data_IF_759646990448
#
_entry.id   IF_759646990448
#
_cell.length_a   1.000
_cell.length_b   1.000
_cell.length_c   1.000
_cell.angle_alpha   90.00
_cell.angle_beta   90.00
_cell.angle_gamma   90.00
#
_symmetry.space_group_name_H-M   'P 1'
#
loop_
_entity.id
_entity.type
_entity.pdbx_description
1 polymer ?
#
# COMPACT_ATOMS: atom_id res chain seq x y z
N UNK A 1 -7.13 -31.30 -11.90
CA UNK A 1 -6.97 -31.92 -11.29
C UNK A 1 -6.22 -31.53 -9.98
N UNK A 2 -6.64 -31.85 -8.76
CA UNK A 2 -5.82 -31.18 -7.84
C UNK A 2 -4.70 -31.50 -8.32
N UNK A 3 -3.31 -30.71 -7.91
CA UNK A 3 -2.08 -31.44 -7.75
C UNK A 3 -1.49 -31.96 -6.79
N UNK A 4 -0.59 -32.84 -6.50
CA UNK A 4 -0.10 -33.17 -5.69
C UNK A 4 0.09 -32.38 -3.94
N UNK A 5 -0.22 -32.79 -3.00
CA UNK A 5 0.01 -32.04 -1.92
C UNK A 5 1.57 -31.69 -2.04
N UNK A 6 1.44 -30.52 -2.02
CA UNK A 6 3.30 -29.82 -1.61
C UNK A 6 3.85 -30.43 -0.80
N UNK A 7 3.38 -30.58 0.69
CA UNK A 7 3.84 -31.50 1.87
C UNK A 7 4.32 -32.91 1.73
N UNK A 8 3.09 -33.71 0.88
CA UNK A 8 3.23 -34.93 1.00
C UNK A 8 3.24 -35.39 -1.03
N UNK A 9 4.08 -35.53 -1.34
CA UNK A 9 4.85 -35.27 -2.71
C UNK A 9 4.09 -36.77 -3.31
N UNK A 10 3.82 -37.42 -2.11
CA UNK A 10 3.17 -38.80 -3.15
C UNK A 10 1.38 -38.81 -2.58
N UNK A 11 0.91 -38.05 -2.27
CA UNK A 11 -0.47 -38.14 -1.62
C UNK A 11 -1.46 -37.26 -2.69
N UNK A 12 -2.35 -37.39 -3.72
CA UNK A 12 -3.03 -36.36 -4.19
C UNK A 12 -3.69 -35.61 -3.43
N UNK A 13 -3.90 -34.47 -3.60
CA UNK A 13 -4.46 -33.27 -2.54
C UNK A 13 -5.98 -33.49 -3.00
N UNK A 14 -7.13 -33.81 -1.84
CA UNK A 14 -8.12 -33.87 -1.62
C UNK A 14 -8.94 -32.16 -1.82
N UNK A 15 -8.28 -31.76 -1.46
CA UNK A 15 -9.04 -30.04 -1.40
C UNK A 15 -8.05 -29.62 -2.04
N UNK A 16 -8.30 -27.90 -1.62
CA UNK A 16 -7.18 -26.69 -2.15
C UNK A 16 -7.56 -25.55 -1.16
N UNK A 17 -7.02 -24.68 0.00
CA UNK A 17 -6.85 -24.09 0.80
C UNK A 17 -7.87 -23.01 -0.11
N UNK A 18 -8.92 -22.46 1.04
CA UNK A 18 -9.32 -21.85 0.41
C UNK A 18 -8.97 -19.83 0.35
N UNK A 19 -7.90 -19.50 1.59
CA UNK A 19 -6.85 -18.65 1.62
C UNK A 19 -6.14 -18.72 0.40
N UNK A 20 -5.45 -19.96 0.48
CA UNK A 20 -3.49 -20.02 0.18
C UNK A 20 -3.76 -20.85 -1.34
N UNK A 21 -4.93 -21.62 -1.96
CA UNK A 21 -4.71 -22.23 -2.95
C UNK A 21 -4.11 -23.60 -2.70
N UNK A 22 -2.89 -23.97 -2.05
CA UNK A 22 -2.50 -24.73 -1.76
C UNK A 22 -3.49 -26.63 -2.15
N UNK A 23 -3.21 -27.15 -2.41
CA UNK A 23 -3.68 -28.51 -2.34
C UNK A 23 -3.27 -28.93 -0.93
N UNK A 24 -4.26 -29.32 -0.62
CA UNK A 24 -4.49 -30.17 1.06
C UNK A 24 -4.67 -31.88 0.63
N UNK A 25 -4.00 -32.89 0.97
CA UNK A 25 -4.29 -34.05 1.67
C UNK A 25 -5.14 -33.94 2.97
N UNK A 26 -5.30 -35.53 2.73
CA UNK A 26 -6.21 -35.27 4.85
C UNK A 26 -5.85 -35.21 5.55
N UNK A 27 -4.38 -35.08 5.46
CA UNK A 27 -3.34 -34.95 6.78
C UNK A 27 -3.34 -33.74 6.96
N UNK A 28 -2.86 -32.42 5.82
CA UNK A 28 -3.12 -31.32 5.83
C UNK A 28 -4.14 -30.44 5.98
N UNK A 29 -5.78 -31.17 5.90
CA UNK A 29 -6.97 -30.87 5.74
C UNK A 29 -7.00 -30.79 7.19
N UNK A 30 -6.82 -29.39 8.02
CA UNK A 30 -6.83 -29.64 10.22
C UNK A 30 -7.96 -28.65 10.15
N UNK A 31 -8.56 -27.65 9.92
CA UNK A 31 -9.10 -26.71 10.20
C UNK A 31 -9.85 -26.16 8.69
N UNK A 32 -11.25 -25.89 9.43
CA UNK A 32 -12.13 -25.05 8.56
C UNK A 32 -12.40 -23.29 9.08
N UNK A 33 -12.52 -23.02 8.05
CA UNK A 33 -12.69 -21.32 8.61
C UNK A 33 -14.24 -21.08 7.95
N UNK A 34 -15.04 -20.78 8.90
CA UNK A 34 -16.72 -20.35 8.07
C UNK A 34 -17.26 -21.65 7.12
N UNK A 35 -17.04 -22.73 7.42
CA UNK A 35 -17.11 -23.49 6.51
C UNK A 35 -16.39 -24.34 5.36
N UNK A 36 -15.62 -23.23 5.04
CA UNK A 36 -14.00 -23.70 3.74
C UNK A 36 -13.06 -24.37 4.27
N UNK A 37 -12.40 -25.08 3.46
CA UNK A 37 -10.87 -25.55 4.08
C UNK A 37 -9.70 -24.43 4.02
N UNK A 38 -8.74 -24.72 5.19
CA UNK A 38 -7.65 -23.84 5.12
C UNK A 38 -6.67 -24.52 5.46
N UNK A 39 -5.53 -24.15 5.13
CA UNK A 39 -3.87 -25.15 6.19
C UNK A 39 -3.69 -24.27 7.52
N UNK A 40 -3.17 -25.07 7.66
CA UNK A 40 -2.39 -24.71 9.30
C UNK A 40 -1.64 -23.59 8.96
N UNK A 41 -0.90 -23.58 8.75
CA UNK A 41 -0.01 -22.05 8.55
C UNK A 41 -0.72 -20.79 8.03
N UNK A 42 -2.09 -21.04 7.23
CA UNK A 42 -2.99 -19.99 6.80
C UNK A 42 -4.26 -19.61 8.41
N UNK A 43 -4.23 -20.62 8.87
CA UNK A 43 -4.82 -20.46 10.47
C UNK A 43 -3.62 -19.83 11.61
N UNK A 44 -2.84 -20.11 11.33
CA UNK A 44 -1.80 -19.27 12.33
C UNK A 44 -1.28 -18.05 12.02
N UNK A 45 -2.06 -17.87 10.85
CA UNK A 45 -1.32 -16.37 10.57
C UNK A 45 -2.85 -15.26 10.70
N UNK A 46 -4.17 -16.27 11.18
CA UNK A 46 -5.24 -15.37 11.32
C UNK A 46 -5.08 -15.03 13.03
N UNK A 47 -4.49 -15.88 13.94
CA UNK A 47 -4.26 -16.14 15.03
C UNK A 47 -3.16 -15.14 15.46
N UNK A 48 -1.91 -14.89 14.38
CA UNK A 48 -1.21 -13.73 15.05
C UNK A 48 -1.87 -12.59 15.07
N UNK A 49 -1.44 -11.63 15.80
CA UNK A 49 -1.67 -10.19 15.88
C UNK A 49 -0.59 -9.91 15.22
N UNK A 50 -1.67 -8.29 14.64
CA UNK A 50 -0.60 -7.53 13.52
C UNK A 50 -0.17 -6.77 14.77
N UNK A 51 1.98 -7.42 14.74
CA UNK A 51 2.48 -6.94 15.73
C UNK A 51 2.31 -5.32 16.20
N UNK A 52 2.51 -5.23 17.56
CA UNK A 52 2.14 -3.86 18.01
C UNK A 52 3.40 -3.26 17.23
N UNK A 53 4.57 -3.69 17.18
CA UNK A 53 5.69 -3.10 16.62
C UNK A 53 5.45 -2.71 15.08
N UNK A 54 4.76 -3.25 14.34
CA UNK A 54 4.06 -2.74 13.11
C UNK A 54 3.54 -1.37 13.21
N UNK A 55 2.68 -1.57 14.11
CA UNK A 55 1.99 -0.34 14.43
C UNK A 55 2.83 1.40 15.14
N UNK A 56 3.71 0.74 15.90
CA UNK A 56 4.78 1.87 16.83
C UNK A 56 5.47 2.50 15.15
N UNK A 57 5.76 1.37 14.56
CA UNK A 57 6.65 1.64 13.30
C UNK A 57 6.37 2.86 12.42
N UNK A 58 4.72 2.36 11.86
CA UNK A 58 3.88 3.37 11.08
C UNK A 58 3.94 4.88 12.41
N UNK A 59 3.66 4.48 13.25
CA UNK A 59 3.85 5.64 13.66
C UNK A 59 4.87 6.58 14.55
N UNK A 60 5.87 5.91 14.72
CA UNK A 60 7.34 6.42 14.65
C UNK A 60 7.46 7.39 13.65
N UNK A 61 7.21 6.54 12.52
CA UNK A 61 7.56 7.27 11.26
C UNK A 61 6.82 8.56 10.56
N UNK A 62 6.08 8.70 10.77
CA UNK A 62 4.58 9.79 11.12
C UNK A 62 5.16 10.90 11.92
N UNK A 63 5.36 10.34 13.70
CA UNK A 63 6.07 11.00 14.48
C UNK A 63 7.16 12.18 13.59
N UNK A 64 8.19 11.45 12.95
CA UNK A 64 9.69 11.59 12.69
C UNK A 64 9.24 12.87 11.39
N UNK A 65 8.51 12.22 10.40
CA UNK A 65 7.79 13.09 9.57
C UNK A 65 7.54 14.47 9.93
N UNK A 66 6.66 14.35 10.69
CA UNK A 66 5.66 15.70 11.68
C UNK A 66 7.38 16.51 12.36
N UNK A 67 8.12 16.05 13.26
CA UNK A 67 9.03 16.31 13.90
C UNK A 67 9.90 17.28 13.02
N UNK A 68 10.18 16.50 11.90
CA UNK A 68 11.14 17.08 10.74
C UNK A 68 10.61 18.65 9.66
N UNK A 69 9.53 18.05 9.57
CA UNK A 69 8.66 19.55 8.85
C UNK A 69 8.21 20.40 10.00
N UNK A 70 8.14 20.33 11.06
CA UNK A 70 8.25 21.47 12.32
C UNK A 70 9.81 22.17 12.39
N UNK A 71 10.58 21.11 11.99
CA UNK A 71 12.21 21.70 12.56
C UNK A 71 12.33 22.88 11.42
N UNK A 72 11.60 22.85 10.12
CA UNK A 72 11.62 23.75 8.62
C UNK A 72 10.84 25.12 9.12
N UNK A 73 9.73 24.97 9.99
CA UNK A 73 9.52 26.37 10.29
C UNK A 73 10.06 27.06 11.59
N UNK A 74 10.52 27.94 10.88
CA UNK A 74 11.21 28.61 12.51
C UNK A 74 10.60 29.40 13.36
N UNK A 75 9.08 30.37 13.01
CA UNK A 75 8.55 31.45 13.19
C UNK A 75 7.88 31.30 14.70
N UNK A 76 7.31 30.41 14.81
CA UNK A 76 6.47 30.00 16.29
C UNK A 76 6.60 28.79 16.82
N UNK A 77 6.90 28.57 18.18
CA UNK A 77 7.23 27.93 18.73
C UNK A 77 6.31 26.77 19.16
N UNK A 78 5.20 27.76 20.03
CA UNK A 78 4.07 27.34 20.63
C UNK A 78 2.98 26.64 19.66
N UNK A 79 2.58 27.51 17.87
CA UNK A 79 1.89 26.93 16.96
C UNK A 79 2.48 25.27 16.46
N UNK A 80 3.94 25.14 16.32
CA UNK A 80 4.87 24.20 16.25
C UNK A 80 4.42 22.49 17.40
N UNK A 81 4.41 23.02 18.36
CA UNK A 81 4.00 22.02 19.06
C UNK A 81 2.88 21.88 19.03
N UNK A 82 1.54 22.40 19.23
CA UNK A 82 0.40 22.91 18.55
C UNK A 82 -0.03 21.48 17.49
N UNK A 83 0.66 21.97 16.77
CA UNK A 83 0.31 20.89 15.18
C UNK A 83 0.88 19.75 15.25
N UNK A 84 2.02 19.52 16.16
CA UNK A 84 2.69 18.03 16.40
C UNK A 84 1.91 17.61 17.26
N UNK A 85 1.19 17.80 18.52
CA UNK A 85 0.28 17.54 19.39
C UNK A 85 -0.94 16.69 18.74
N UNK A 86 -1.69 17.37 17.99
CA UNK A 86 -2.74 17.26 16.80
C UNK A 86 -2.24 15.84 15.91
N UNK A 87 -1.54 15.63 15.11
CA UNK A 87 -1.03 15.14 14.38
C UNK A 87 -0.50 13.84 15.19
N UNK A 88 0.17 13.90 16.38
CA UNK A 88 0.55 12.75 17.05
C UNK A 88 -0.71 11.90 17.71
N UNK A 89 -1.64 12.76 18.41
CA UNK A 89 -3.17 12.12 18.70
C UNK A 89 -4.06 11.40 16.91
N UNK A 90 -3.97 12.17 16.11
CA UNK A 90 -4.72 11.80 14.81
C UNK A 90 -4.40 10.61 14.53
N UNK A 91 -2.38 10.30 14.62
CA UNK A 91 -2.28 8.89 14.56
C UNK A 91 -2.55 7.76 15.14
N UNK A 92 -3.00 8.07 16.15
CA UNK A 92 -2.98 7.10 17.74
C UNK A 92 -4.21 6.95 17.82
N UNK A 93 -5.14 7.72 17.18
CA UNK A 93 -6.77 7.56 16.85
C UNK A 93 -6.58 6.64 15.66
N UNK A 94 -6.05 6.77 14.50
CA UNK A 94 -6.12 5.93 13.44
C UNK A 94 -5.87 4.79 13.64
N UNK A 95 -4.58 4.88 14.29
CA UNK A 95 -4.01 3.04 14.99
C UNK A 95 -4.98 2.83 15.62
N UNK A 96 -5.20 3.30 16.39
CA UNK A 96 -6.32 2.46 17.89
C UNK A 96 -7.81 1.92 16.74
N UNK A 97 -8.31 2.94 15.68
CA UNK A 97 -9.59 2.46 14.88
C UNK A 97 -9.34 1.38 14.26
N UNK A 98 -8.00 1.18 13.50
CA UNK A 98 -7.53 0.56 12.66
C UNK A 98 -7.54 -0.98 13.48
N UNK A 99 -6.61 -1.22 14.64
CA UNK A 99 -6.83 -2.31 15.26
C UNK A 99 -8.04 -2.63 16.01
N UNK A 100 -9.08 -1.47 16.20
CA UNK A 100 -10.06 -2.59 16.37
C UNK A 100 -10.83 -2.90 15.29
N UNK A 101 -10.85 -2.57 14.08
CA UNK A 101 -11.68 -3.16 12.86
C UNK A 101 -10.90 -4.10 12.65
N UNK A 102 -9.52 -4.60 13.01
CA UNK A 102 -8.90 -5.63 12.77
C UNK A 102 -9.12 -6.62 13.63
N UNK A 103 -9.68 -6.47 14.74
CA UNK A 103 -9.74 -7.14 15.73
C UNK A 103 -10.85 -8.23 15.52
N UNK A 104 -12.34 -6.71 15.13
CA UNK A 104 -13.39 -6.85 15.01
C UNK A 104 -14.06 -8.07 13.56
N UNK A 105 -12.81 -7.99 12.61
CA UNK A 105 -12.78 -8.60 11.49
C UNK A 105 -12.32 -10.45 11.71
N UNK A 106 -11.46 -10.39 12.48
CA UNK A 106 -11.16 -11.43 13.30
C UNK A 106 -12.02 -12.46 13.87
N UNK A 107 -13.02 -11.17 15.00
CA UNK A 107 -14.04 -12.43 15.73
C UNK A 107 -15.05 -12.35 14.24
N UNK A 108 -15.00 -12.72 13.30
CA UNK A 108 -16.09 -13.07 12.47
C UNK A 108 -15.39 -14.45 11.46
N UNK A 109 -14.20 -14.80 12.00
CA UNK A 109 -13.69 -16.12 11.22
C UNK A 109 -14.10 -17.09 12.60
N UNK A 110 -15.24 -17.89 12.61
CA UNK A 110 -14.90 -19.18 13.54
C UNK A 110 -13.99 -20.17 12.75
N UNK A 111 -12.74 -20.50 13.30
CA UNK A 111 -11.90 -21.38 13.22
C UNK A 111 -12.41 -22.84 13.78
N UNK A 112 -12.59 -23.72 13.22
CA UNK A 112 -13.34 -25.20 13.49
C UNK A 112 -12.32 -26.03 13.38
N UNK A 113 -11.80 -26.98 14.46
CA UNK A 113 -10.93 -27.90 14.36
C UNK A 113 -11.98 -29.09 13.55
N UNK A 114 -11.12 -29.68 12.14
CA UNK A 114 -12.10 -30.78 11.34
C UNK A 114 -12.35 -31.91 12.24
N UNK A 115 -13.41 -33.18 12.58
CA UNK A 115 -13.63 -34.19 12.83
C UNK A 115 -12.66 -35.30 11.86
N UNK A 116 -12.01 -35.96 12.16
CA UNK A 116 -10.96 -36.75 11.35
C UNK A 116 -11.52 -37.49 10.47
N UNK A 117 -12.90 -37.97 10.38
CA UNK A 117 -13.36 -38.57 9.83
C UNK A 117 -15.03 -37.64 8.60
N UNK A 118 -14.71 -36.66 8.50
CA UNK A 118 -15.48 -35.71 7.88
C UNK A 118 -15.31 -36.20 6.42
N UNK A 119 -16.23 -36.35 6.12
CA UNK A 119 -15.96 -36.32 3.88
C UNK A 119 -15.54 -35.39 3.58
N UNK A 120 -14.69 -34.36 2.65
CA UNK A 120 -14.19 -33.46 2.31
C UNK A 120 -16.33 -32.98 1.35
N UNK A 121 -16.07 -31.74 1.54
CA UNK A 121 -17.71 -31.43 1.15
C UNK A 121 -17.56 -31.49 -0.37
N UNK A 122 -19.19 -32.12 -0.83
CA UNK A 122 -19.07 -32.63 -2.24
C UNK A 122 -18.84 -31.14 -3.24
N UNK A 123 -17.82 -31.32 -4.10
CA UNK A 123 -17.38 -30.24 -4.79
C UNK A 123 -18.42 -29.90 -6.01
N UNK A 124 -19.53 -29.03 -5.63
CA UNK A 124 -20.43 -28.61 -6.94
C UNK A 124 -18.87 -28.02 -8.15
N UNK A 125 -19.23 -28.68 -8.75
CA UNK A 125 -17.92 -28.95 -9.58
C UNK A 125 -17.97 -27.14 -10.55
N UNK A 126 -16.85 -26.71 -9.65
CA UNK A 126 -16.97 -25.08 -10.04
C UNK A 126 -16.19 -25.19 -11.59
N UNK A 127 -16.65 -24.75 -12.75
CA UNK A 127 -15.90 -24.77 -13.97
C UNK A 127 -14.40 -24.84 -14.15
N UNK A 128 -13.54 -25.46 -14.83
CA UNK A 128 -12.12 -25.78 -14.47
C UNK A 128 -11.70 -25.10 -15.29
N UNK A 129 -11.88 -23.76 -16.02
CA UNK A 129 -10.95 -23.11 -16.64
C UNK A 129 -10.18 -21.80 -16.06
N UNK A 130 -10.25 -22.43 -14.88
CA UNK A 130 -9.04 -21.18 -13.89
C UNK A 130 -7.87 -21.99 -13.68
N UNK A 131 -7.28 -22.84 -14.25
CA UNK A 131 -6.00 -23.28 -13.72
C UNK A 131 -4.61 -22.70 -13.72
N UNK A 132 -4.27 -21.86 -14.45
CA UNK A 132 -3.31 -20.90 -14.02
C UNK A 132 -3.28 -19.61 -12.89
N UNK A 133 -4.42 -20.17 -12.38
CA UNK A 133 -4.39 -19.57 -10.99
C UNK A 133 -4.72 -19.97 -9.44
N UNK A 134 -4.19 -21.19 -9.82
CA UNK A 134 -4.13 -22.18 -8.41
C UNK A 134 -2.47 -21.79 -7.91
N UNK A 135 -1.68 -21.73 -8.67
CA UNK A 135 -0.04 -21.63 -7.95
C UNK A 135 0.06 -20.45 -7.36
N UNK A 136 -1.47 -19.42 -7.24
CA UNK A 136 -0.94 -17.65 -6.73
C UNK A 136 -1.03 -17.77 -5.19
N UNK A 137 -1.19 -18.69 -4.10
CA UNK A 137 -1.13 -18.06 -2.77
C UNK A 137 -0.06 -19.07 -2.05
N UNK A 138 0.77 -19.75 -2.25
CA UNK A 138 1.19 -20.04 -1.40
C UNK A 138 2.33 -19.41 0.20
N UNK A 139 2.05 -18.27 -0.02
CA UNK A 139 2.76 -17.79 1.30
C UNK A 139 1.39 -16.68 2.11
N UNK A 140 1.67 -16.74 3.42
CA UNK A 140 0.41 -15.44 4.13
C UNK A 140 0.30 -14.51 3.48
N UNK A 141 -0.46 -13.73 2.67
CA UNK A 141 -0.92 -13.11 2.24
C UNK A 141 -0.59 -11.75 3.17
N UNK A 142 0.81 -11.18 3.31
CA UNK A 142 1.34 -10.05 4.25
C UNK A 142 -0.01 -9.14 3.11
N UNK A 143 -0.96 -8.49 4.00
CA UNK A 143 -1.86 -7.25 3.71
C UNK A 143 -1.14 -6.10 2.70
N UNK A 144 -1.34 -6.46 1.08
CA UNK A 144 -1.16 -5.52 0.56
C UNK A 144 -1.47 -4.00 0.93
N UNK A 145 -2.52 -3.51 1.52
CA UNK A 145 -2.62 -2.23 2.21
C UNK A 145 -1.25 -2.46 3.54
N UNK A 146 -1.15 -3.09 3.96
CA UNK A 146 -0.11 -2.38 5.44
C UNK A 146 1.47 -2.42 4.73
N UNK A 147 1.49 -3.38 3.79
CA UNK A 147 3.03 -3.23 3.00
C UNK A 147 3.22 -1.89 2.32
N UNK A 148 2.21 -1.68 1.30
CA UNK A 148 2.06 -0.16 1.10
C UNK A 148 2.39 1.24 1.91
N UNK A 149 1.62 0.63 2.99
CA UNK A 149 2.39 2.10 4.26
C UNK A 149 3.31 2.13 4.93
N UNK A 150 3.39 0.85 4.93
CA UNK A 150 5.11 0.85 5.88
C UNK A 150 6.25 1.31 4.46
N UNK A 151 6.28 0.54 3.37
CA UNK A 151 6.86 1.01 1.89
C UNK A 151 7.02 2.24 1.89
N UNK A 152 5.76 2.87 1.71
CA UNK A 152 5.25 4.45 1.46
C UNK A 152 5.56 5.25 2.56
N UNK A 153 5.41 4.82 3.92
CA UNK A 153 5.84 5.66 4.96
C UNK A 153 7.30 6.33 5.21
N UNK A 154 8.31 4.63 4.91
CA UNK A 154 9.71 4.91 4.97
C UNK A 154 10.32 5.29 3.51
N UNK A 155 9.44 5.56 2.46
CA UNK A 155 10.00 6.65 1.56
C UNK A 155 9.47 7.79 1.39
N UNK A 156 8.52 8.20 2.15
CA UNK A 156 8.32 9.59 2.47
C UNK A 156 8.81 10.07 3.57
N UNK A 157 9.30 9.41 4.47
CA UNK A 157 10.41 9.74 5.74
C UNK A 157 11.83 10.39 5.10
N UNK A 158 12.52 9.35 3.81
CA UNK A 158 13.82 9.15 3.29
C UNK A 158 13.67 10.74 2.96
N UNK A 159 12.37 10.61 2.05
CA UNK A 159 12.48 12.40 1.24
C UNK A 159 12.41 13.50 1.94
N UNK A 160 11.52 13.54 3.17
CA UNK A 160 11.92 14.61 3.88
C UNK A 160 12.74 14.78 4.64
N UNK A 161 13.50 13.79 5.57
CA UNK A 161 14.67 12.97 6.24
C UNK A 161 16.08 13.88 5.22
N UNK A 162 16.44 13.45 4.18
CA UNK A 162 17.60 13.66 3.45
C UNK A 162 17.86 15.21 3.55
N UNK A 163 17.02 15.75 2.61
CA UNK A 163 16.75 17.13 2.54
C UNK A 163 17.39 18.06 3.89
N UNK A 164 16.90 17.90 4.88
CA UNK A 164 16.94 18.65 6.27
C UNK A 164 18.07 18.10 6.87
N UNK A 165 18.77 16.61 6.90
CA UNK A 165 19.91 16.57 7.46
C UNK A 165 21.27 16.59 6.80
N UNK A 166 21.10 16.65 5.43
CA UNK A 166 22.46 16.62 4.66
C UNK A 166 23.08 17.99 4.21
N UNK A 167 21.67 18.91 4.07
CA UNK A 167 21.61 20.30 3.14
C UNK A 167 22.78 20.47 2.18
N UNK A 168 23.03 19.55 1.31
CA UNK A 168 23.63 19.55 0.13
C UNK A 168 22.55 20.33 -0.88
N UNK A 169 23.70 20.94 -2.37
CA UNK A 169 23.34 21.19 -3.50
C UNK A 169 21.70 20.64 -3.99
N UNK A 170 20.56 21.11 -3.97
CA UNK A 170 19.17 20.66 -4.32
C UNK A 170 19.22 19.20 -5.20
N UNK A 171 20.18 19.66 -6.33
CA UNK A 171 20.37 18.24 -7.35
C UNK A 171 20.88 16.93 -6.76
N UNK A 172 21.97 17.36 -6.00
CA UNK A 172 22.42 15.97 -5.15
C UNK A 172 21.67 15.36 -4.21
N UNK A 173 20.65 16.35 -3.04
CA UNK A 173 19.61 15.92 -2.36
C UNK A 173 18.97 15.20 -3.22
N UNK A 174 17.81 15.18 -4.38
CA UNK A 174 17.06 14.36 -5.14
C UNK A 174 18.01 13.09 -5.63
N UNK A 175 19.15 12.99 -5.90
CA UNK A 175 19.53 12.06 -6.08
C UNK A 175 19.88 10.92 -5.35
N UNK A 176 20.22 11.90 -3.86
CA UNK A 176 20.62 10.68 -2.57
C UNK A 176 19.03 10.07 -2.33
N UNK A 177 18.19 10.52 -2.32
CA UNK A 177 16.47 10.17 -2.49
C UNK A 177 16.10 9.28 -3.13
N UNK A 178 16.28 9.30 -4.71
CA UNK A 178 16.05 8.58 -5.42
C UNK A 178 17.21 6.91 -5.43
N UNK A 179 18.59 7.15 -4.74
CA UNK A 179 19.12 6.31 -4.56
C UNK A 179 18.36 5.42 -3.55
N UNK A 180 17.90 6.65 -2.45
CA UNK A 180 17.50 5.54 -1.00
C UNK A 180 16.12 4.77 -1.59
N UNK A 181 15.45 5.63 -2.52
CA UNK A 181 14.31 4.96 -2.76
C UNK A 181 14.20 3.07 -3.35
N UNK A 182 15.11 3.53 -4.17
CA UNK A 182 15.97 2.60 -4.99
C UNK A 182 16.40 1.45 -4.48
N UNK A 183 17.07 1.72 -3.47
CA UNK A 183 17.77 0.51 -2.03
C UNK A 183 16.33 0.00 -1.05
N UNK A 184 15.47 1.15 -1.28
CA UNK A 184 14.35 0.92 -0.28
C UNK A 184 13.63 -0.61 -0.80
N UNK A 185 13.44 -0.09 -2.01
CA UNK A 185 12.71 -1.34 -2.88
C UNK A 185 13.30 -2.47 -3.11
N UNK A 186 14.71 -2.54 -3.86
CA UNK A 186 15.29 -3.41 -4.23
C UNK A 186 15.28 -4.62 -2.45
N UNK A 187 15.51 -3.78 -1.43
CA UNK A 187 15.22 -4.68 -0.37
C UNK A 187 13.95 -5.30 0.27
N UNK A 188 13.06 -4.95 -0.32
CA UNK A 188 11.80 -5.01 -0.20
C UNK A 188 11.27 -6.71 -1.14
N UNK A 189 11.70 -5.87 -2.50
CA UNK A 189 11.72 -7.31 -3.60
C UNK A 189 12.18 -8.40 -3.00
N UNK A 190 13.91 -8.43 -3.02
CA UNK A 190 14.39 -8.88 -2.30
C UNK A 190 13.87 -10.08 -1.56
N UNK A 191 14.12 -9.15 -0.11
CA UNK A 191 12.73 -10.16 0.90
C UNK A 191 11.82 -11.28 0.43
N UNK A 192 10.65 -10.48 -0.61
CA UNK A 192 9.58 -10.81 -0.89
C UNK A 192 10.06 -12.08 -1.67
N UNK A 193 10.81 -12.09 -2.64
CA UNK A 193 10.93 -12.91 -3.48
C UNK A 193 11.65 -14.03 -3.01
N UNK A 194 12.86 -13.93 -2.00
CA UNK A 194 13.37 -14.71 -1.40
C UNK A 194 12.70 -16.13 -0.64
N UNK A 195 11.75 -15.21 0.38
CA UNK A 195 10.82 -15.87 1.17
C UNK A 195 9.27 -16.20 0.52
N UNK A 196 9.56 -16.33 -1.12
CA UNK A 196 8.35 -16.52 -1.33
C UNK A 196 7.19 -15.98 -0.91
N UNK A 197 7.12 -14.97 -0.40
CA UNK A 197 5.68 -14.26 0.03
C UNK A 197 5.20 -13.68 -1.32
N UNK A 198 3.57 -13.92 -0.79
CA UNK A 198 2.72 -13.37 -2.07
C UNK A 198 1.66 -12.07 -1.90
N UNK A 199 1.48 -11.17 -2.04
CA UNK A 199 0.82 -10.28 -1.49
C UNK A 199 -0.49 -10.47 -1.86
N UNK A 200 -1.69 -10.32 -0.87
CA UNK A 200 -3.06 -10.54 -1.32
C UNK A 200 -3.40 -9.64 -2.30
N UNK A 201 -4.10 -8.98 -3.47
CA UNK A 201 -4.89 -8.32 -3.87
C UNK A 201 -6.23 -7.99 -2.80
N UNK A 202 -6.06 -7.30 -1.77
CA UNK A 202 -7.01 -6.36 -1.03
C UNK A 202 -7.98 -5.96 -1.69
N UNK A 203 -7.96 -5.38 -2.94
CA UNK A 203 -8.66 -4.73 -3.44
C UNK A 203 -9.91 -5.11 -4.31
N UNK A 204 -10.06 -6.66 -4.13
CA UNK A 204 -11.34 -7.55 -4.32
C UNK A 204 -12.82 -7.07 -4.19
N UNK A 205 -13.06 -6.09 -3.20
CA UNK A 205 -13.91 -5.37 -2.65
C UNK A 205 -14.61 -4.25 -3.46
N UNK A 206 -14.03 -3.86 -4.21
CA UNK A 206 -14.12 -2.43 -4.74
C UNK A 206 -14.65 -2.89 -6.41
N UNK A 207 -14.50 -4.25 -6.72
CA UNK A 207 -15.21 -4.95 -8.13
C UNK A 207 -16.12 -5.67 -7.89
N UNK A 208 -16.33 -5.86 -6.41
CA UNK A 208 -17.53 -6.84 -6.30
C UNK A 208 -19.01 -6.07 -6.13
N UNK A 209 -18.96 -4.72 -5.42
CA UNK A 209 -19.45 -3.76 -5.00
C UNK A 209 -20.37 -2.90 -6.41
N UNK A 210 -19.85 -3.39 -8.03
CA UNK A 210 -20.33 -2.84 -9.23
C UNK A 210 -21.18 -3.71 -9.68
N UNK A 211 -22.08 -3.90 -8.72
CA UNK A 211 -23.89 -4.42 -9.17
C UNK A 211 -24.66 -2.92 -9.36
N UNK A 212 -25.04 -2.96 -10.75
CA UNK A 212 -25.30 -2.17 -11.41
C UNK A 212 -27.13 -1.77 -10.97
N UNK A 213 -27.35 -1.43 -9.73
CA UNK A 213 -28.66 -1.18 -9.02
C UNK A 213 -28.84 -0.06 -8.18
N UNK A 214 -29.21 1.11 -8.68
CA UNK A 214 -30.30 2.05 -8.09
C UNK A 214 -29.16 2.74 -6.85
N UNK A 215 -28.95 4.51 -7.65
CA UNK A 215 -29.72 5.20 -7.00
C UNK A 215 -28.97 6.93 -7.41
N UNK A 216 -30.59 7.47 -8.13
CA UNK A 216 -30.24 8.83 -9.14
C UNK A 216 -29.81 9.60 -8.26
N UNK A 217 -28.61 10.13 -7.71
CA UNK A 217 -27.86 11.10 -7.45
C UNK A 217 -28.51 12.57 -8.55
N UNK A 218 -29.21 13.30 -8.39
CA UNK A 218 -29.56 14.46 -9.08
C UNK A 218 -28.34 15.16 -8.88
N UNK A 219 -27.70 15.98 -10.01
CA UNK A 219 -27.13 16.84 -10.16
C UNK A 219 -27.45 18.16 -9.50
N UNK A 220 -27.03 18.63 -8.50
CA UNK A 220 -27.21 20.31 -8.01
C UNK A 220 -26.37 20.56 -9.27
N UNK A 221 -26.60 21.68 -10.32
CA UNK A 221 -25.69 22.42 -11.23
C UNK A 221 -26.11 23.78 -9.98
N UNK A 222 -24.80 23.86 -9.65
CA UNK A 222 -24.18 25.23 -8.86
C UNK A 222 -24.75 26.42 -10.08
N UNK A 223 -25.87 27.23 -9.87
CA UNK A 223 -25.61 28.52 -10.54
C UNK A 223 -24.91 29.62 -10.09
N UNK A 224 -24.11 29.91 -11.10
CA UNK A 224 -23.24 31.35 -10.92
C UNK A 224 -23.70 32.31 -10.98
N UNK A 225 -24.54 32.65 -11.09
CA UNK A 225 -25.03 34.53 -12.02
C UNK A 225 -25.60 34.92 -10.91
N UNK A 226 -24.36 35.46 -9.96
CA UNK A 226 -24.77 36.32 -9.26
C UNK A 226 -23.89 37.28 -8.73
N UNK A 227 -23.12 37.80 -8.98
CA UNK A 227 -22.03 38.48 -8.69
C UNK A 227 -21.76 39.93 -9.26
N UNK A 228 -23.15 40.86 -9.13
CA UNK A 228 -22.97 42.04 -9.47
C UNK A 228 -21.67 43.10 -8.33
N UNK A 229 -20.51 42.64 -9.28
CA UNK A 229 -19.76 44.07 -8.26
C UNK A 229 -19.69 45.08 -9.15
N UNK A 230 -20.73 46.07 -9.02
CA UNK A 230 -20.89 47.61 -9.61
C UNK A 230 -20.46 48.15 -8.42
N UNK A 231 -18.86 48.57 -8.00
CA UNK A 231 -18.55 49.27 -6.97
C UNK A 231 -17.20 49.81 -7.62
N UNK A 232 -16.78 51.15 -7.55
CA UNK A 232 -16.15 52.14 -8.45
C UNK A 232 -14.76 52.04 -7.01
N UNK A 233 -13.84 51.08 -7.60
CA UNK A 233 -12.69 50.79 -6.19
C UNK A 233 -11.90 50.91 -7.31
N UNK A 234 -10.48 51.79 -6.98
CA UNK A 234 -9.39 51.68 -8.00
C UNK A 234 -8.83 50.54 -8.41
N UNK A 235 -8.47 50.62 -9.85
CA UNK A 235 -8.42 49.57 -10.82
C UNK A 235 -7.48 48.39 -10.32
N UNK A 236 -6.30 49.36 -9.74
CA UNK A 236 -4.82 48.80 -9.91
C UNK A 236 -4.92 48.45 -8.17
N UNK A 237 -5.85 48.35 -7.29
CA UNK A 237 -6.24 47.52 -5.80
C UNK A 237 -6.89 46.00 -6.05
N UNK A 238 -7.92 46.04 -7.30
CA UNK A 238 -9.00 45.00 -7.32
C UNK A 238 -7.81 43.59 -8.17
N UNK A 239 -7.31 44.36 -9.18
CA UNK A 239 -6.14 43.61 -10.24
C UNK A 239 -5.02 42.90 -8.99
N UNK A 240 -4.77 43.09 -7.88
CA UNK A 240 -3.71 42.74 -7.88
C UNK A 240 -4.54 41.38 -6.36
N UNK A 241 -5.74 42.45 -5.75
CA UNK A 241 -6.49 40.92 -4.73
C UNK A 241 -7.46 40.52 -5.79
N UNK A 242 -7.51 40.14 -7.18
CA UNK A 242 -7.93 39.05 -7.75
C UNK A 242 -7.21 38.38 -8.10
N UNK A 243 -5.66 38.85 -8.39
CA UNK A 243 -4.61 37.96 -8.79
C UNK A 243 -4.13 37.39 -7.82
N UNK A 244 -4.08 37.71 -6.52
CA UNK A 244 -4.07 36.94 -4.76
C UNK A 244 -5.03 35.96 -4.91
N UNK A 245 -6.55 36.45 -5.17
CA UNK A 245 -7.39 35.34 -4.93
C UNK A 245 -7.28 34.33 -5.87
N UNK A 246 -7.01 34.36 -6.80
CA UNK A 246 -6.37 33.40 -7.95
C UNK A 246 -5.34 32.27 -7.72
N UNK A 247 -4.67 33.10 -7.52
CA UNK A 247 -2.95 32.51 -7.13
C UNK A 247 -3.82 31.30 -5.71
N UNK A 248 -3.82 32.02 -4.54
CA UNK A 248 -4.79 31.00 -3.29
C UNK A 248 -5.37 29.97 -3.93
N UNK A 249 -6.74 30.17 -4.60
CA UNK A 249 -7.29 29.42 -5.06
C UNK A 249 -6.70 28.20 -6.53
N UNK A 250 -5.47 28.51 -6.88
CA UNK A 250 -4.75 27.61 -7.78
C UNK A 250 -3.64 26.66 -6.65
N UNK A 251 -3.46 27.50 -5.82
CA UNK A 251 -2.31 26.74 -4.23
C UNK A 251 -3.57 25.91 -3.75
N UNK A 252 -4.56 26.28 -3.46
CA UNK A 252 -5.60 25.17 -2.72
C UNK A 252 -5.73 24.31 -3.87
N UNK A 253 -6.18 24.39 -5.03
CA UNK A 253 -6.42 23.02 -5.91
C UNK A 253 -5.55 22.38 -6.08
N UNK A 254 -4.18 22.52 -6.44
CA UNK A 254 -3.09 21.87 -6.38
C UNK A 254 -2.51 20.98 -5.13
N UNK A 255 -3.11 21.66 -3.68
CA UNK A 255 -2.77 21.31 -2.53
C UNK A 255 -4.25 20.42 -2.58
N UNK A 256 -4.78 20.53 -2.99
CA UNK A 256 -6.41 19.22 -2.49
C UNK A 256 -6.90 18.32 -3.82
N UNK A 257 -5.97 18.54 -4.57
CA UNK A 257 -6.65 17.98 -6.09
C UNK A 257 -5.36 17.13 -5.80
N UNK A 258 -3.99 17.57 -6.42
CA UNK A 258 -2.70 17.10 -7.10
C UNK A 258 -2.25 15.93 -5.84
N UNK A 259 -2.16 16.77 -4.52
CA UNK A 259 -1.59 15.95 -3.53
C UNK A 259 -2.09 14.27 -3.34
N UNK A 260 -3.60 14.34 -3.38
CA UNK A 260 -4.43 13.11 -2.98
C UNK A 260 -3.77 12.50 -4.52
N UNK A 261 -4.15 12.54 -6.09
CA UNK A 261 -4.03 11.99 -7.20
C UNK A 261 -2.29 11.64 -7.01
N UNK A 262 -1.54 12.22 -6.35
CA UNK A 262 -0.19 11.66 -6.67
C UNK A 262 -0.02 10.53 -5.60
N UNK A 263 -0.74 10.76 -4.38
CA UNK A 263 -0.53 9.27 -3.46
C UNK A 263 -1.30 8.63 -4.23
N UNK A 264 -2.47 8.77 -4.64
CA UNK A 264 -3.03 7.49 -5.24
C UNK A 264 -2.55 7.05 -6.44
N UNK A 265 -1.65 7.54 -7.31
CA UNK A 265 -1.01 7.41 -8.24
C UNK A 265 0.38 6.19 -7.48
N UNK A 266 0.84 6.75 -6.48
CA UNK A 266 2.41 6.33 -5.27
C UNK A 266 1.35 4.85 -5.01
N UNK A 267 0.09 4.90 -4.51
CA UNK A 267 -0.22 3.74 -3.53
C UNK A 267 -0.69 2.77 -5.08
N UNK A 268 -1.27 3.39 -6.24
CA UNK A 268 -1.13 2.41 -6.99
C UNK A 268 -0.07 1.81 -7.48
N UNK A 269 1.30 2.28 -7.72
CA UNK A 269 2.16 1.99 -8.51
C UNK A 269 3.29 1.48 -7.50
N UNK A 270 3.32 1.16 -5.86
CA UNK A 270 3.26 0.54 -4.93
C UNK A 270 3.05 -0.91 -4.87
N UNK A 271 1.05 -0.93 -4.92
CA UNK A 271 0.67 -2.09 -5.06
C UNK A 271 1.21 -2.78 -6.28
N UNK A 272 0.95 -2.19 -7.35
CA UNK A 272 1.20 -2.96 -8.47
C UNK A 272 2.88 -3.55 -8.77
N UNK A 273 3.31 -2.68 -8.22
CA UNK A 273 4.46 -3.11 -7.79
C UNK A 273 5.15 -4.59 -7.02
N UNK A 274 5.11 -4.35 -6.03
CA UNK A 274 4.64 -5.23 -4.85
C UNK A 274 3.60 -6.58 -5.48
N UNK A 275 2.39 -6.39 -6.06
CA UNK A 275 1.51 -7.68 -6.87
C UNK A 275 1.99 -7.97 -8.03
N UNK A 276 2.75 -7.45 -8.62
CA UNK A 276 3.83 -7.84 -9.75
C UNK A 276 4.51 -8.68 -9.77
N UNK A 277 5.54 -8.44 -9.02
CA UNK A 277 6.99 -9.00 -8.19
C UNK A 277 6.56 -10.07 -7.04
N UNK A 278 5.57 -9.86 -6.60
CA UNK A 278 5.61 -11.17 -5.79
C UNK A 278 4.54 -11.99 -6.21
N UNK A 279 3.90 -11.75 -7.59
CA UNK A 279 3.43 -12.56 -8.26
C UNK A 279 3.84 -13.65 -8.96
N UNK A 280 5.20 -13.17 -9.67
CA UNK A 280 6.07 -13.76 -10.39
C UNK A 280 6.66 -15.53 -10.18
N UNK A 281 6.97 -15.79 -11.43
CA UNK A 281 7.08 -17.55 -11.33
C UNK A 281 8.43 -17.81 -10.73
N UNK A 282 9.53 -16.93 -11.02
CA UNK A 282 10.90 -17.40 -10.79
C UNK A 282 11.43 -18.30 -10.00
N UNK A 283 10.73 -19.10 -9.56
CA UNK A 283 11.49 -19.92 -8.45
C UNK A 283 12.47 -19.53 -7.42
N UNK A 284 12.60 -18.08 -6.83
CA UNK A 284 13.56 -17.61 -5.90
C UNK A 284 13.34 -17.78 -4.58
N UNK A 285 12.38 -18.61 -4.43
CA UNK A 285 11.98 -19.58 -2.92
C UNK A 285 13.44 -20.26 -1.97
N UNK A 286 14.20 -19.61 -1.07
CA UNK A 286 15.51 -20.55 -1.33
C UNK A 286 16.78 -19.83 -1.54
N UNK A 287 16.56 -18.73 -2.72
CA UNK A 287 17.74 -19.05 -3.71
C UNK A 287 18.25 -17.23 -3.53
N UNK A 288 18.94 -17.08 -2.72
CA UNK A 288 19.29 -15.33 -2.69
C UNK A 288 19.90 -14.99 -3.55
N UNK A 289 20.96 -15.12 -4.43
CA UNK A 289 21.63 -14.65 -5.77
C UNK A 289 20.76 -14.44 -6.67
N UNK A 290 19.39 -15.29 -7.26
CA UNK A 290 18.29 -14.90 -7.56
C UNK A 290 17.67 -14.14 -7.50
N UNK A 291 17.17 -13.78 -6.18
CA UNK A 291 16.18 -13.01 -5.36
C UNK A 291 16.67 -11.78 -5.27
N UNK A 292 18.13 -11.82 -5.33
CA UNK A 292 18.86 -10.25 -5.39
C UNK A 292 18.84 -9.77 -6.75
N UNK A 293 18.66 -10.55 -7.55
CA UNK A 293 19.10 -10.48 -9.34
C UNK A 293 17.71 -9.89 -9.61
N UNK A 294 16.86 -10.62 -9.09
CA UNK A 294 15.32 -10.01 -9.41
C UNK A 294 15.05 -8.90 -8.83
N UNK A 295 15.18 -8.61 -7.47
CA UNK A 295 14.99 -7.80 -6.71
C UNK A 295 15.31 -6.26 -7.28
N UNK A 296 16.97 -6.27 -7.74
CA UNK A 296 17.47 -4.97 -8.21
C UNK A 296 16.71 -5.15 -9.79
N UNK A 297 16.25 -5.77 -10.03
CA UNK A 297 16.11 -5.32 -12.11
C UNK A 297 14.65 -4.79 -11.66
N UNK A 298 13.56 -5.18 -10.72
CA UNK A 298 12.39 -4.48 -10.66
C UNK A 298 12.80 -3.44 -9.98
N UNK A 299 13.29 -3.18 -9.03
CA UNK A 299 13.69 -2.11 -8.07
C UNK A 299 13.86 -0.50 -9.71
N UNK A 300 14.98 -1.52 -10.20
CA UNK A 300 15.25 -0.01 -10.87
C UNK A 300 14.32 0.22 -12.22
N UNK A 301 13.36 -0.98 -12.63
CA UNK A 301 12.35 -0.56 -13.56
C UNK A 301 11.29 0.20 -13.23
N UNK A 302 10.89 0.20 -11.30
CA UNK A 302 10.05 1.07 -10.73
C UNK A 302 10.76 3.06 -10.35
N UNK A 303 12.04 2.71 -10.37
CA UNK A 303 12.72 3.85 -10.09
C UNK A 303 13.18 4.65 -11.33
N UNK A 304 13.53 3.76 -12.36
CA UNK A 304 14.32 4.15 -13.41
C UNK A 304 13.41 5.90 -14.27
N UNK A 305 12.18 5.96 -13.93
CA UNK A 305 11.46 7.02 -14.76
C UNK A 305 11.60 8.49 -13.92
N UNK A 306 11.54 7.98 -12.15
CA UNK A 306 11.79 9.08 -11.73
C UNK A 306 13.30 9.68 -11.90
N UNK A 307 14.25 8.64 -11.74
CA UNK A 307 15.40 8.91 -11.89
C UNK A 307 15.61 9.74 -13.50
N UNK A 308 15.52 9.80 -14.40
CA UNK A 308 15.43 10.16 -15.71
C UNK A 308 14.98 11.79 -15.41
N UNK A 309 13.41 11.95 -14.68
CA UNK A 309 13.14 13.24 -14.46
C UNK A 309 14.28 14.20 -13.79
N UNK A 310 15.21 13.66 -12.52
CA UNK A 310 15.87 14.01 -12.25
C UNK A 310 17.25 14.33 -12.61
N UNK A 311 17.70 13.31 -13.94
CA UNK A 311 18.88 13.83 -14.03
C UNK A 311 17.96 14.72 -15.69
N UNK A 312 16.95 14.46 -15.96
CA UNK A 312 16.72 15.55 -17.16
C UNK A 312 16.65 17.19 -16.41
N UNK A 313 16.12 17.47 -15.34
CA UNK A 313 15.77 18.47 -15.03
C UNK A 313 17.20 18.66 -14.20
N UNK A 314 18.45 18.07 -13.98
CA UNK A 314 19.62 18.70 -13.64
C UNK A 314 20.05 19.36 -15.07
N UNK A 315 19.97 18.31 -15.85
CA UNK A 315 20.31 18.79 -17.25
C UNK A 315 20.03 20.46 -17.87
N UNK A 316 18.39 20.60 -17.84
CA UNK A 316 17.97 22.07 -18.57
C UNK A 316 18.92 22.78 -17.46
N UNK A 317 19.05 22.36 -15.79
CA UNK A 317 19.18 23.53 -14.88
C UNK A 317 20.96 24.29 -14.92
N UNK A 318 21.74 23.12 -15.84
CA UNK A 318 22.89 23.30 -16.37
C UNK A 318 23.38 23.94 -17.55
N UNK A 319 22.37 24.29 -18.35
CA UNK A 319 22.41 24.89 -19.56
C UNK A 319 21.83 25.85 -19.48
N UNK A 320 20.63 26.21 -18.90
CA UNK A 320 20.99 28.09 -18.29
C UNK A 320 21.11 28.78 -17.62
#
# INVERSE_FOLDING_TARGET
MPGRCPVHADVDALTSCHSCGRGLCGACWRHDVNGAPWCEGCVAVLDEPVPLVAYLFVAAVALGGLALGLRAWPTMPLVRWGVFAVGALAIALATWKLRGRAAARRARFQVRERAPTASPPARDAVPYRGGARVVRRLAPPVSGALATLVVGSVMALTAGAIPTLLRLPRWLELEVVVAAWWAIWALTFTVLLFRGWRVAQDVRGLRSRASPGGAGAKRSTLDWGSLDLSGGADLDGCVVLIGLLLALGAAWLLAELFVPLLLFVAYWLILKGLTSVANDRHACEGRLPLAILWGVLWATLYTAPLAGLVALARWILTRS
#
